data_IF_406577389423
#
_entry.id   IF_406577389423
#
_cell.length_a   1.000
_cell.length_b   1.000
_cell.length_c   1.000
_cell.angle_alpha   90.00
_cell.angle_beta   90.00
_cell.angle_gamma   90.00
#
_symmetry.space_group_name_H-M   'P 1'
#
loop_
_entity.id
_entity.type
_entity.pdbx_description
1 polymer ?
#
# COMPACT_ATOMS: atom_id res chain seq x y z
N UNK A 1 19.41 27.85 -10.30
CA UNK A 1 19.63 26.55 -9.26
C UNK A 1 20.79 25.46 -10.54
N UNK A 2 21.80 25.38 -10.09
CA UNK A 2 23.14 24.14 -11.25
C UNK A 2 22.67 22.32 -10.98
N UNK A 3 22.73 22.14 -12.43
CA UNK A 3 22.34 20.69 -12.54
C UNK A 3 22.79 19.40 -10.89
N UNK A 4 24.02 20.27 -10.49
CA UNK A 4 24.14 19.96 -9.19
C UNK A 4 23.54 19.59 -7.94
N UNK A 5 23.21 20.94 -7.88
CA UNK A 5 22.50 20.85 -6.50
C UNK A 5 21.03 20.63 -6.55
N UNK A 6 20.36 20.70 -7.99
CA UNK A 6 18.93 19.46 -8.51
C UNK A 6 19.15 18.06 -8.25
N UNK A 7 20.48 17.68 -8.33
CA UNK A 7 21.16 16.66 -8.33
C UNK A 7 20.65 16.33 -6.58
N UNK A 8 21.33 16.51 -5.93
CA UNK A 8 21.15 16.68 -4.37
C UNK A 8 20.22 16.89 -3.79
N UNK A 9 19.40 17.64 -4.33
CA UNK A 9 18.09 18.13 -3.23
C UNK A 9 17.25 16.71 -3.30
N UNK A 10 16.71 16.24 -4.82
CA UNK A 10 16.16 14.96 -5.22
C UNK A 10 16.83 13.85 -4.44
N UNK A 11 18.00 13.23 -4.06
CA UNK A 11 18.63 12.70 -4.05
C UNK A 11 18.67 12.94 -2.06
N UNK A 12 18.71 13.75 -1.83
CA UNK A 12 18.36 13.99 -0.14
C UNK A 12 16.79 13.43 0.30
N UNK A 13 15.76 14.49 -1.06
CA UNK A 13 14.71 13.69 -0.46
C UNK A 13 14.25 12.20 -1.05
N UNK A 14 15.41 11.69 -1.48
CA UNK A 14 14.85 10.48 -1.37
C UNK A 14 15.37 9.42 -0.50
N UNK A 15 16.20 9.65 0.30
CA UNK A 15 16.95 9.45 1.46
C UNK A 15 15.72 9.63 2.49
N UNK A 16 15.67 10.83 2.91
CA UNK A 16 14.98 10.70 3.49
C UNK A 16 13.26 10.35 3.63
N UNK A 17 12.62 10.45 2.42
CA UNK A 17 11.50 9.41 2.04
C UNK A 17 11.72 7.95 2.33
N UNK A 18 13.40 7.29 2.05
CA UNK A 18 13.21 5.76 2.29
C UNK A 18 13.32 5.72 3.84
N UNK A 19 14.46 6.78 4.96
CA UNK A 19 14.11 6.90 6.65
C UNK A 19 12.71 6.37 6.68
N UNK A 20 12.29 7.41 6.70
CA UNK A 20 10.74 7.85 7.40
C UNK A 20 9.65 7.14 6.77
N UNK A 21 9.58 6.76 5.51
CA UNK A 21 8.76 5.93 4.99
C UNK A 21 9.19 4.57 4.74
N UNK A 22 10.42 3.98 5.33
CA UNK A 22 11.16 2.64 5.45
C UNK A 22 10.20 2.08 6.58
N UNK A 23 10.28 2.94 7.53
CA UNK A 23 8.99 2.43 9.23
C UNK A 23 7.34 2.72 8.49
N UNK A 24 7.13 3.62 7.92
CA UNK A 24 5.88 3.89 7.43
C UNK A 24 5.23 3.91 5.91
N UNK A 25 5.20 2.91 5.55
CA UNK A 25 4.90 2.01 4.25
C UNK A 25 3.73 1.57 4.22
N UNK A 26 2.80 1.85 2.87
CA UNK A 26 1.40 2.05 3.10
C UNK A 26 0.86 0.71 3.38
N UNK A 27 2.26 -0.40 3.10
CA UNK A 27 1.83 -2.00 3.67
C UNK A 27 1.91 -2.01 4.48
N UNK A 28 2.82 -1.68 5.42
CA UNK A 28 2.92 -2.02 7.14
C UNK A 28 1.29 -0.96 7.62
N UNK A 29 1.57 0.30 7.52
CA UNK A 29 -0.12 1.08 7.77
C UNK A 29 -1.39 0.30 7.49
N UNK A 30 -1.65 -0.57 6.60
CA UNK A 30 -2.90 -1.24 6.52
C UNK A 30 -2.46 -2.81 6.71
N UNK A 31 -1.67 -2.83 6.93
CA UNK A 31 -1.64 -4.75 7.54
C UNK A 31 -1.86 -4.36 9.26
N UNK A 32 -1.00 -3.72 10.11
CA UNK A 32 -2.09 -3.23 10.97
C UNK A 32 -3.37 -2.57 11.33
N UNK A 33 -4.10 -1.97 10.27
CA UNK A 33 -5.37 -1.43 9.97
C UNK A 33 -5.59 0.29 10.28
N UNK A 34 -4.57 0.77 10.19
CA UNK A 34 -4.35 2.33 10.63
C UNK A 34 -4.74 3.05 9.40
N UNK A 35 -6.48 3.51 9.49
CA UNK A 35 -6.77 4.25 8.37
C UNK A 35 -6.14 5.93 7.86
N UNK A 36 -6.17 6.11 8.78
CA UNK A 36 -5.51 7.51 9.10
C UNK A 36 -4.22 7.56 8.41
N UNK A 37 -3.61 6.81 8.68
CA UNK A 37 -1.73 6.68 8.66
C UNK A 37 -1.85 6.19 6.94
N UNK A 38 -2.89 5.62 6.12
CA UNK A 38 -2.44 4.99 5.31
C UNK A 38 -3.25 6.34 4.43
N UNK A 39 -4.47 7.20 5.00
CA UNK A 39 -4.68 8.34 3.98
C UNK A 39 -3.70 9.56 3.66
N UNK A 40 -3.09 9.29 5.18
CA UNK A 40 -1.75 10.62 5.42
C UNK A 40 -0.76 10.24 3.95
N UNK A 41 -0.67 9.00 4.01
CA UNK A 41 0.39 8.75 3.39
C UNK A 41 -0.32 9.02 1.41
N UNK A 42 -0.89 8.37 1.39
CA UNK A 42 -1.77 8.25 -0.07
C UNK A 42 -1.99 9.66 0.01
N UNK A 43 -2.02 10.32 0.34
CA UNK A 43 -2.11 12.01 0.01
C UNK A 43 -1.21 12.91 -0.20
N UNK A 44 0.18 12.39 0.29
CA UNK A 44 1.64 12.97 0.01
C UNK A 44 2.10 12.15 -1.27
N UNK A 45 1.88 10.52 -1.34
CA UNK A 45 2.64 9.89 -2.46
C UNK A 45 1.38 8.64 -3.00
N UNK A 46 0.89 9.24 -3.72
CA UNK A 46 -0.43 8.07 -4.26
C UNK A 46 0.03 6.55 -5.10
N UNK A 47 1.72 6.73 -5.57
CA UNK A 47 2.12 5.78 -5.93
C UNK A 47 2.35 4.80 -5.29
N UNK A 48 2.51 5.00 -3.58
CA UNK A 48 2.53 3.94 -3.11
C UNK A 48 1.34 2.61 -2.62
N UNK A 49 -0.05 3.17 -2.94
CA UNK A 49 -1.11 2.28 -3.43
C UNK A 49 -0.64 1.45 -3.91
N UNK A 50 0.33 1.26 -5.14
CA UNK A 50 0.68 0.60 -6.17
C UNK A 50 2.10 -0.10 -6.10
N UNK A 51 2.75 -0.47 -4.45
CA UNK A 51 4.34 -0.84 -4.29
C UNK A 51 3.74 -2.19 -3.78
N UNK A 52 4.34 -3.34 -4.52
CA UNK A 52 4.15 -4.34 -3.75
C UNK A 52 5.72 -4.65 -3.77
N UNK A 53 5.36 -6.14 -2.44
CA UNK A 53 6.50 -6.41 -2.16
C UNK A 53 7.11 -7.57 -2.98
N UNK A 54 8.19 -8.52 -2.51
CA UNK A 54 9.15 -9.40 -3.36
C UNK A 54 7.89 -10.39 -3.67
N UNK A 55 6.49 -11.12 -2.96
CA UNK A 55 5.65 -11.74 -3.30
C UNK A 55 4.74 -11.04 -4.09
N UNK A 56 4.43 -9.65 -4.83
CA UNK A 56 3.57 -9.31 -5.19
C UNK A 56 2.29 -9.00 -4.25
N UNK A 57 2.76 -9.17 -3.33
CA UNK A 57 1.84 -8.59 -2.40
C UNK A 57 1.80 -6.73 -1.84
N UNK A 58 0.82 -6.21 -2.86
CA UNK A 58 -0.14 -4.63 -2.53
C UNK A 58 -0.33 -4.42 -1.04
N UNK A 59 -0.34 -3.01 -0.96
CA UNK A 59 -0.71 -2.73 0.34
C UNK A 59 -2.39 -3.24 0.39
N UNK A 60 -3.21 -3.50 -0.63
CA UNK A 60 -4.61 -3.80 -0.81
C UNK A 60 -4.31 -5.48 -0.41
N UNK A 61 -3.74 -6.09 -0.59
CA UNK A 61 -4.04 -7.33 -0.07
C UNK A 61 -3.44 -8.14 1.17
N UNK A 62 -2.27 -7.07 1.61
CA UNK A 62 -2.29 -6.82 3.07
C UNK A 62 -3.38 -6.36 3.95
N UNK A 63 -3.61 -5.76 3.69
CA UNK A 63 -5.09 -5.50 4.33
C UNK A 63 -6.50 -6.96 4.23
N UNK A 64 -6.49 -7.15 3.14
CA UNK A 64 -7.25 -8.17 2.95
C UNK A 64 -6.94 -9.35 3.93
N UNK A 65 -5.39 -9.33 3.56
CA UNK A 65 -5.14 -10.46 4.49
C UNK A 65 -5.33 -10.67 5.95
N UNK A 66 -5.15 -9.43 6.71
CA UNK A 66 -5.18 -9.28 7.90
C UNK A 66 -7.02 -8.71 8.16
N UNK A 67 -7.44 -8.21 7.16
CA UNK A 67 -9.24 -8.61 7.89
C UNK A 67 -9.09 -6.93 7.99
N UNK A 68 -8.58 -5.93 7.13
CA UNK A 68 -9.04 -4.45 7.65
C UNK A 68 -10.01 -4.33 6.78
N UNK A 69 -11.32 -4.15 7.29
CA UNK A 69 -12.45 -3.88 6.11
C UNK A 69 -12.33 -2.07 5.63
N UNK A 70 -12.39 -1.48 6.64
CA UNK A 70 -12.25 0.00 6.79
C UNK A 70 -11.10 0.52 5.59
N UNK A 71 -9.85 -0.10 5.64
CA UNK A 71 -8.60 0.06 4.72
C UNK A 71 -8.77 -0.39 3.16
N UNK A 72 -9.64 -1.77 3.18
CA UNK A 72 -10.02 -2.37 1.86
C UNK A 72 -10.64 -0.96 1.25
N UNK A 73 -12.05 -0.60 1.79
CA UNK A 73 -13.17 0.24 1.35
C UNK A 73 -12.59 1.25 1.06
N UNK A 74 -11.69 2.07 2.05
CA UNK A 74 -11.09 3.70 1.50
C UNK A 74 -9.98 2.76 0.29
N UNK A 75 -9.24 2.33 -0.34
CA UNK A 75 -8.68 1.64 -1.11
C UNK A 75 -9.64 1.92 -2.44
N UNK A 76 -10.28 1.07 -2.33
CA UNK A 76 -11.38 0.71 -3.26
C UNK A 76 -12.18 1.25 -4.01
N UNK A 77 -12.51 2.78 -2.92
CA UNK A 77 -13.22 3.74 -2.94
C UNK A 77 -11.93 4.91 -4.61
N UNK A 78 -10.83 4.92 -3.87
CA UNK A 78 -9.71 5.96 -4.09
C UNK A 78 -9.44 5.16 -5.44
N UNK A 79 -8.83 3.89 -5.31
CA UNK A 79 -8.36 2.98 -6.44
C UNK A 79 -9.19 1.76 -6.77
N UNK A 80 -10.24 1.65 -7.42
CA UNK A 80 -10.97 0.70 -7.87
C UNK A 80 -10.32 -0.30 -8.20
N UNK A 81 -9.28 -0.35 -9.30
CA UNK A 81 -8.44 -1.27 -9.77
C UNK A 81 -7.73 -2.07 -8.88
N UNK A 82 -7.46 -1.49 -7.72
CA UNK A 82 -6.69 -1.98 -6.73
C UNK A 82 -7.40 -3.89 -6.40
N UNK A 83 -8.36 -3.70 -6.84
CA UNK A 83 -9.60 -5.18 -6.59
C UNK A 83 -9.02 -6.20 -7.41
N UNK A 84 -8.36 -5.64 -8.65
CA UNK A 84 -8.22 -6.63 -9.76
C UNK A 84 -6.52 -7.03 -10.07
N UNK A 85 -5.71 -6.09 -8.85
CA UNK A 85 -3.88 -6.43 -8.96
C UNK A 85 -4.32 -7.89 -8.79
N UNK A 86 -3.15 -8.66 -8.70
CA UNK A 86 -2.85 -10.27 -8.57
C UNK A 86 -1.58 -10.00 -7.92
N UNK A 87 -1.18 -10.82 -6.91
CA UNK A 87 0.10 -11.48 -6.64
C UNK A 87 0.93 -12.60 -7.04
N UNK A 88 2.12 -12.91 -7.02
CA UNK A 88 2.90 -13.55 -7.45
C UNK A 88 2.26 -15.04 -7.86
N UNK A 89 1.30 -15.14 -6.81
CA UNK A 89 0.59 -16.70 -6.52
C UNK A 89 -0.60 -16.43 -7.77
N UNK A 90 -0.88 -15.36 -8.74
CA UNK A 90 -1.91 -15.17 -8.98
C UNK A 90 -3.76 -14.85 -8.21
N UNK A 91 -2.90 -14.40 -6.96
CA UNK A 91 -4.61 -14.11 -6.02
C UNK A 91 -4.33 -12.68 -6.31
N UNK A 92 -6.10 -12.34 -6.49
CA UNK A 92 -6.44 -10.99 -6.10
C UNK A 92 -6.97 -11.09 -4.51
N UNK A 93 -7.30 -9.84 -4.12
CA UNK A 93 -7.59 -9.54 -2.61
C UNK A 93 -8.74 -10.63 -2.03
N UNK A 94 -9.45 -10.77 -2.56
CA UNK A 94 -10.97 -11.70 -2.76
C UNK A 94 -10.22 -13.35 -2.40
N UNK A 95 -9.49 -13.91 -2.85
CA UNK A 95 -8.31 -15.07 -2.77
C UNK A 95 -7.67 -15.31 -1.50
N UNK A 96 -6.98 -14.24 -1.28
CA UNK A 96 -6.00 -13.49 -0.17
C UNK A 96 -7.17 -13.40 0.96
N UNK A 97 -8.40 -13.22 1.17
CA UNK A 97 -9.34 -13.11 2.26
C UNK A 97 -9.83 -14.36 2.19
N UNK A 98 -10.08 -14.91 1.63
CA UNK A 98 -10.63 -16.79 1.74
C UNK A 98 -9.35 -17.29 2.52
N UNK A 99 -8.50 -17.69 1.92
CA UNK A 99 -7.30 -18.21 1.97
C UNK A 99 -6.84 -17.70 3.65
N UNK A 100 -7.21 -16.78 4.50
CA UNK A 100 -6.67 -15.98 5.16
C UNK A 100 -7.80 -16.30 6.39
N UNK A 101 -8.84 -16.78 6.25
CA UNK A 101 -9.71 -17.14 6.98
C UNK A 101 -10.86 -15.57 7.35
N UNK A 102 -10.79 -14.62 6.30
CA UNK A 102 -11.34 -13.31 6.42
C UNK A 102 -12.47 -13.33 5.17
N UNK A 103 -13.03 -14.02 4.42
CA UNK A 103 -14.31 -14.13 3.47
C UNK A 103 -15.46 -13.22 4.23
N UNK A 104 -15.44 -13.30 4.98
CA UNK A 104 -16.87 -12.13 5.75
C UNK A 104 -16.69 -10.68 5.60
N UNK A 105 -15.25 -10.43 4.71
CA UNK A 105 -15.17 -8.82 5.38
C UNK A 105 -15.33 -8.12 4.09
N UNK A 106 -15.56 -8.97 2.42
CA UNK A 106 -15.81 -8.44 0.99
C UNK A 106 -17.12 -9.08 0.74
N UNK A 107 -18.47 -9.24 1.50
CA UNK A 107 -19.23 -9.84 0.88
C UNK A 107 -20.44 -8.65 2.00
#
# INVERSE_FOLDING_TARGET
MNKLTRLLYVAGKAIVHAAIYGAFTTKNLASIGYLDGVQYLLRKSPDCAYKSDQDGFFPVHTASRKGHVQVIEFFLKQYPHLSELLNLEGQNILHVAVLSGKAKMVA
#
